data_IF_351220024866
#
_entry.id   IF_351220024866
#
_cell.length_a   1.000
_cell.length_b   1.000
_cell.length_c   1.000
_cell.angle_alpha   90.00
_cell.angle_beta   90.00
_cell.angle_gamma   90.00
#
_symmetry.space_group_name_H-M   'P 1'
#
loop_
_entity.id
_entity.type
_entity.pdbx_description
1 polymer ?
#
# COMPACT_ATOMS: atom_id res chain seq x y z
N UNK A 1 -18.32 -3.92 1.31
CA UNK A 1 -17.37 -4.85 1.75
C UNK A 1 -16.34 -3.83 1.77
N UNK A 2 -16.00 -4.76 2.96
CA UNK A 2 -14.05 -3.82 3.42
C UNK A 2 -13.15 -3.99 2.96
N UNK A 3 -11.93 -3.48 2.93
CA UNK A 3 -10.82 -3.94 2.35
C UNK A 3 -10.26 -5.41 2.98
N UNK A 4 -9.82 -6.10 2.17
CA UNK A 4 -9.72 -7.21 2.80
C UNK A 4 -7.57 -7.50 2.10
N UNK A 5 -6.68 -8.10 3.08
CA UNK A 5 -5.30 -8.83 2.83
C UNK A 5 -5.60 -9.15 1.51
N UNK A 6 -5.62 -10.18 0.76
CA UNK A 6 -6.06 -10.33 -0.27
C UNK A 6 -6.37 -9.57 -1.75
N UNK A 7 -7.67 -8.77 -0.91
CA UNK A 7 -7.74 -7.74 -1.66
C UNK A 7 -6.93 -6.36 -2.39
N UNK A 8 -6.08 -5.79 -1.06
CA UNK A 8 -5.07 -5.20 -1.30
C UNK A 8 -3.65 -5.62 -2.20
N UNK A 9 -3.68 -7.09 -1.64
CA UNK A 9 -2.69 -7.06 -2.61
C UNK A 9 -2.66 -7.50 -4.34
N UNK A 10 -3.93 -7.96 -4.60
CA UNK A 10 -4.57 -7.74 -5.84
C UNK A 10 -4.56 -6.17 -6.43
N UNK A 11 -4.91 -5.52 -5.44
CA UNK A 11 -4.98 -4.11 -6.52
C UNK A 11 -3.49 -3.60 -6.39
N UNK A 12 -2.22 -3.68 -5.60
CA UNK A 12 -1.34 -3.70 -5.56
C UNK A 12 -0.33 -4.01 -6.86
N UNK A 13 -0.76 -5.55 -7.21
CA UNK A 13 -0.19 -6.22 -8.40
C UNK A 13 -0.95 -5.22 -9.55
N UNK A 14 -2.05 -5.34 -9.29
CA UNK A 14 -2.61 -4.62 -10.41
C UNK A 14 -2.32 -2.92 -11.09
N UNK A 15 -1.89 -2.46 -9.89
CA UNK A 15 -1.42 -0.84 -10.38
C UNK A 15 -0.28 -1.12 -10.57
N UNK A 16 0.64 -1.63 -10.37
CA UNK A 16 2.13 -1.75 -10.48
C UNK A 16 2.70 -2.47 -11.95
N UNK A 17 1.25 -3.24 -12.18
CA UNK A 17 1.54 -4.19 -13.75
C UNK A 17 1.45 -3.50 -14.73
N UNK A 18 3.07 -3.58 -15.68
CA UNK A 18 3.32 -3.12 -17.04
C UNK A 18 3.26 -1.21 -16.64
N UNK A 19 3.81 -1.26 -15.63
CA UNK A 19 4.22 0.24 -15.40
C UNK A 19 5.72 0.92 -16.22
N UNK A 20 5.65 1.66 -17.22
CA UNK A 20 6.90 1.42 -18.35
C UNK A 20 7.99 3.07 -17.85
N UNK A 21 6.95 3.89 -17.66
CA UNK A 21 7.97 5.12 -17.36
C UNK A 21 7.51 6.54 -16.46
N UNK A 22 8.01 6.86 -15.97
CA UNK A 22 7.47 8.34 -15.68
C UNK A 22 7.22 7.92 -13.76
N UNK A 23 6.99 8.81 -12.77
CA UNK A 23 6.55 8.79 -11.64
C UNK A 23 5.47 8.17 -11.23
N UNK A 24 5.15 7.84 -10.41
CA UNK A 24 4.25 7.25 -9.91
C UNK A 24 3.67 7.21 -8.00
N UNK A 25 2.79 8.19 -7.41
CA UNK A 25 2.63 8.80 -6.02
C UNK A 25 1.17 7.82 -6.15
N UNK A 26 1.69 7.25 -4.72
CA UNK A 26 0.41 6.02 -4.59
C UNK A 26 -0.37 6.48 -3.00
N UNK A 27 -0.82 7.42 -2.53
CA UNK A 27 -1.65 7.77 -1.45
C UNK A 27 -2.21 6.21 -0.61
N UNK A 28 -1.25 6.33 0.30
CA UNK A 28 -1.84 5.36 1.50
C UNK A 28 -1.95 5.47 2.63
N UNK A 29 -2.61 5.06 3.57
CA UNK A 29 -3.29 5.18 5.04
C UNK A 29 -2.94 4.52 5.92
N UNK A 30 -1.87 3.29 6.26
CA UNK A 30 -1.58 2.65 6.83
C UNK A 30 -1.65 2.64 8.51
N UNK A 31 -2.10 2.29 9.60
CA UNK A 31 -2.66 2.22 10.66
C UNK A 31 -2.49 1.01 11.14
N UNK A 32 -1.73 1.25 13.00
CA UNK A 32 -2.48 0.01 14.21
C UNK A 32 -3.94 0.87 14.36
N UNK A 33 -4.90 -0.84 14.48
CA UNK A 33 -6.05 -0.86 15.29
C UNK A 33 -5.76 -1.15 16.75
N UNK A 34 -6.19 -0.19 17.59
CA UNK A 34 -6.02 -0.11 19.01
C UNK A 34 -7.53 -0.37 19.55
N UNK A 35 -7.66 -0.14 21.08
CA UNK A 35 -8.91 -0.64 21.74
C UNK A 35 -9.76 0.99 21.55
N UNK A 36 -9.17 1.68 20.45
CA UNK A 36 -10.38 3.11 20.47
C UNK A 36 -11.06 2.77 19.24
N UNK A 37 -10.53 1.82 18.57
CA UNK A 37 -10.70 1.72 17.37
C UNK A 37 -12.62 1.79 16.91
N UNK A 38 -13.27 0.87 18.19
CA UNK A 38 -14.77 1.72 17.97
C UNK A 38 -15.28 2.65 17.79
N UNK A 39 -14.43 4.04 18.08
CA UNK A 39 -15.16 5.57 18.14
C UNK A 39 -14.38 6.10 16.57
N UNK A 40 -13.56 4.94 15.56
CA UNK A 40 -13.11 5.63 14.64
C UNK A 40 -13.71 5.07 13.49
N UNK A 41 -14.83 4.13 13.46
CA UNK A 41 -15.54 3.48 12.53
C UNK A 41 -15.09 2.60 11.88
N UNK A 42 -15.79 1.55 10.74
CA UNK A 42 -14.86 0.46 10.10
C UNK A 42 -13.71 0.79 9.23
N UNK A 43 -13.59 2.04 8.85
CA UNK A 43 -12.07 2.30 8.00
C UNK A 43 -10.69 1.91 8.95
N UNK A 44 -10.56 2.28 10.38
CA UNK A 44 -9.59 1.73 11.13
C UNK A 44 -9.19 -0.05 10.80
N UNK A 45 -9.92 -1.11 10.34
CA UNK A 45 -9.82 -1.91 9.86
C UNK A 45 -8.81 -2.19 8.52
N UNK A 46 -9.08 -1.45 7.94
CA UNK A 46 -8.62 -1.17 6.78
C UNK A 46 -7.41 -1.04 6.68
N UNK A 47 -7.05 0.55 7.05
CA UNK A 47 -6.17 1.01 7.62
C UNK A 47 -4.83 0.07 7.99
N UNK A 48 -5.22 -1.33 8.81
CA UNK A 48 -4.37 -2.20 9.46
C UNK A 48 -4.29 -3.10 8.31
N UNK A 49 -4.83 -3.53 8.02
CA UNK A 49 -4.85 -4.16 6.29
C UNK A 49 -3.72 -3.56 5.91
N UNK A 50 -3.76 -2.61 5.37
CA UNK A 50 -2.54 -1.53 4.77
C UNK A 50 -1.60 -1.91 4.99
N UNK A 51 -1.79 -1.44 6.05
CA UNK A 51 -0.21 -1.50 6.96
C UNK A 51 0.45 -2.99 6.51
N UNK A 52 -0.48 -4.11 7.60
CA UNK A 52 -0.23 -5.53 7.34
C UNK A 52 0.59 -5.60 5.83
N UNK A 53 -0.45 -5.08 4.75
CA UNK A 53 0.03 -5.53 3.21
C UNK A 53 1.65 -4.81 2.72
N UNK A 54 1.45 -3.40 3.43
CA UNK A 54 3.03 -2.93 2.72
C UNK A 54 4.07 -3.09 3.84
N UNK A 55 3.85 -3.72 4.94
CA UNK A 55 4.57 -4.22 5.42
C UNK A 55 5.38 -5.96 5.36
N UNK A 56 4.76 -6.10 4.29
CA UNK A 56 4.27 -7.53 3.77
C UNK A 56 5.89 -7.87 2.82
N UNK A 57 6.41 -9.48 3.14
CA UNK A 57 6.68 -10.30 2.28
C UNK A 57 6.48 -9.86 0.68
N UNK A 58 5.27 -9.89 0.40
CA UNK A 58 4.02 -10.10 -0.68
C UNK A 58 4.29 -8.64 -1.19
N UNK A 59 4.16 -7.57 -0.73
CA UNK A 59 4.40 -6.24 -1.41
C UNK A 59 6.25 -5.98 -1.79
N UNK A 60 6.90 -6.36 -0.91
CA UNK A 60 8.30 -6.35 -1.17
C UNK A 60 8.61 -7.31 -2.65
N UNK A 61 7.65 -8.41 -3.27
CA UNK A 61 8.04 -8.93 -4.01
C UNK A 61 7.32 -8.56 -5.57
N UNK A 62 6.32 -7.55 -5.25
CA UNK A 62 5.40 -6.62 -6.32
C UNK A 62 6.43 -5.91 -6.54
N UNK A 63 7.02 -4.96 -5.77
CA UNK A 63 8.18 -4.25 -6.17
C UNK A 63 9.13 -4.36 -7.30
N UNK A 64 9.68 -5.49 -6.47
CA UNK A 64 11.02 -6.08 -7.24
C UNK A 64 10.50 -6.82 -8.72
N UNK A 65 9.26 -7.45 -8.57
CA UNK A 65 8.97 -8.14 -10.11
C UNK A 65 8.94 -6.86 -11.22
N UNK A 66 7.89 -5.69 -10.17
CA UNK A 66 7.06 -4.41 -11.37
C UNK A 66 8.93 -3.81 -11.73
N UNK A 67 9.81 -3.98 -10.95
CA UNK A 67 10.58 -2.91 -12.09
C UNK A 67 10.53 -1.76 -11.77
N UNK A 68 10.03 -1.39 -10.03
CA UNK A 68 9.76 0.37 -10.11
C UNK A 68 10.78 0.21 -8.84
N UNK A 69 11.49 1.43 -8.46
CA UNK A 69 12.23 1.98 -7.64
C UNK A 69 11.59 3.21 -6.76
N UNK A 70 11.47 2.58 -5.27
CA UNK A 70 10.89 3.33 -4.49
C UNK A 70 11.87 4.66 -4.48
N UNK A 71 11.00 6.13 -4.64
CA UNK A 71 11.73 7.21 -4.51
C UNK A 71 11.11 8.12 -3.26
N UNK A 72 12.30 9.21 -3.10
CA UNK A 72 11.26 10.51 -2.39
C UNK A 72 10.95 11.28 -2.70
N UNK A 73 10.02 11.89 -2.33
CA UNK A 73 9.70 13.85 -2.78
C UNK A 73 11.08 14.49 -2.89
N UNK A 74 12.07 14.35 -1.71
CA UNK A 74 13.35 14.77 -1.76
C UNK A 74 14.08 14.77 -3.15
N UNK A 75 14.11 13.87 -3.74
CA UNK A 75 14.78 12.71 -4.50
C UNK A 75 14.13 13.60 -6.07
N UNK A 76 12.78 14.09 -6.34
CA UNK A 76 12.44 14.73 -7.39
C UNK A 76 13.12 16.22 -7.62
N UNK A 77 13.38 16.63 -5.95
CA UNK A 77 13.65 18.44 -5.95
C UNK A 77 15.16 18.92 -6.56
N UNK A 78 15.76 17.71 -6.50
CA UNK A 78 17.22 18.21 -7.12
C UNK A 78 17.85 17.72 -8.39
#
# INVERSE_FOLDING_TARGET
MGLTYRAAVDKLRKSLRGWRKGVLEMAVHPGYVNGAAPQLGGYVYEREIERRVLSSQAFQKIVRHSGVEPITFEALVN
#
